data_IF_462576517650
#
_entry.id   IF_462576517650
#
_cell.length_a   1.000
_cell.length_b   1.000
_cell.length_c   1.000
_cell.angle_alpha   90.00
_cell.angle_beta   90.00
_cell.angle_gamma   90.00
#
_symmetry.space_group_name_H-M   'P 1'
#
loop_
_entity.id
_entity.type
_entity.pdbx_description
1 polymer ?
#
# COMPACT_ATOMS: atom_id res chain seq x y z
N UNK A 1 -16.01 31.29 15.93
CA UNK A 1 -15.52 29.84 16.83
C UNK A 1 -16.61 29.13 16.68
N UNK A 2 -17.38 29.48 16.76
CA UNK A 2 -19.24 28.32 16.86
C UNK A 2 -19.17 28.70 15.76
N UNK A 3 -19.65 29.37 14.81
CA UNK A 3 -20.19 29.10 13.57
C UNK A 3 -19.73 27.88 12.41
N UNK A 4 -18.27 28.21 12.74
CA UNK A 4 -17.46 27.12 11.52
C UNK A 4 -17.50 26.15 11.95
N UNK A 5 -18.02 25.61 13.29
CA UNK A 5 -18.25 24.13 13.44
C UNK A 5 -19.44 23.65 13.31
N UNK A 6 -20.85 24.68 13.23
CA UNK A 6 -22.07 24.41 12.75
C UNK A 6 -22.34 24.10 11.06
N UNK A 7 -21.17 24.39 10.38
CA UNK A 7 -20.68 24.18 8.77
C UNK A 7 -19.92 22.90 8.58
N UNK A 8 -19.16 22.66 9.03
CA UNK A 8 -18.44 21.12 9.30
C UNK A 8 -19.29 20.58 9.06
N UNK A 9 -20.07 19.84 10.35
CA UNK A 9 -21.26 18.96 10.49
C UNK A 9 -22.05 18.25 9.53
N UNK A 10 -22.29 19.84 8.47
CA UNK A 10 -23.29 19.54 6.56
C UNK A 10 -22.66 18.77 5.82
N UNK A 11 -21.67 18.69 5.59
CA UNK A 11 -21.09 18.03 4.59
C UNK A 11 -20.43 16.47 4.84
N UNK A 12 -20.88 15.81 5.40
CA UNK A 12 -20.44 14.21 5.30
C UNK A 12 -20.22 13.52 4.08
N UNK A 13 -19.44 12.53 3.88
CA UNK A 13 -19.18 12.20 2.27
C UNK A 13 -20.17 11.32 2.33
N UNK A 14 -20.73 11.21 0.96
CA UNK A 14 -21.57 9.85 0.72
C UNK A 14 -21.18 8.87 0.97
N UNK A 15 -22.44 8.07 2.04
CA UNK A 15 -21.98 6.58 1.59
C UNK A 15 -21.20 5.43 0.66
N UNK A 16 -22.23 6.00 -0.12
CA UNK A 16 -22.25 5.76 -1.78
C UNK A 16 -20.77 5.58 -2.25
N UNK A 17 -20.26 6.92 -2.14
CA UNK A 17 -18.52 7.26 -2.29
C UNK A 17 -17.71 6.98 -2.01
N UNK A 18 -18.05 6.44 -0.31
CA UNK A 18 -17.33 5.79 0.21
C UNK A 18 -17.01 4.03 0.14
N UNK A 19 -18.51 3.25 -0.38
CA UNK A 19 -18.07 2.25 -0.79
C UNK A 19 -17.52 1.92 -2.00
N UNK A 20 -18.01 3.04 -3.08
CA UNK A 20 -17.33 2.92 -4.36
C UNK A 20 -15.75 2.62 -4.14
N UNK A 21 -15.18 4.13 -3.38
CA UNK A 21 -13.83 4.01 -3.51
C UNK A 21 -13.42 2.58 -2.71
N UNK A 22 -13.43 2.28 -1.76
CA UNK A 22 -13.15 1.53 -0.90
C UNK A 22 -13.48 -0.30 -1.08
N UNK A 23 -14.50 -0.31 -2.13
CA UNK A 23 -14.91 -1.24 -3.34
C UNK A 23 -13.55 -1.52 -3.98
N UNK A 24 -13.28 -0.26 -4.97
CA UNK A 24 -12.38 -0.31 -6.23
C UNK A 24 -10.65 -0.23 -5.60
N UNK A 25 -10.57 0.31 -4.50
CA UNK A 25 -9.34 0.21 -4.16
C UNK A 25 -8.68 -1.12 -3.03
N UNK A 26 -9.77 -1.41 -2.78
CA UNK A 26 -9.15 -2.83 -1.99
C UNK A 26 -9.73 -4.01 -2.28
N UNK A 27 -10.93 -4.09 -2.61
CA UNK A 27 -11.95 -5.43 -2.78
C UNK A 27 -11.45 -5.64 -4.10
N UNK A 28 -11.36 -4.99 -4.96
CA UNK A 28 -10.78 -5.13 -6.53
C UNK A 28 -9.78 -4.04 -7.25
N UNK A 29 -8.75 -3.90 -6.74
CA UNK A 29 -7.83 -3.05 -6.79
C UNK A 29 -7.23 -3.40 -8.55
N UNK A 30 -7.31 -4.71 -9.09
CA UNK A 30 -7.02 -4.36 -11.08
C UNK A 30 -7.88 -4.40 -11.78
N UNK A 31 -8.97 -4.14 -11.41
CA UNK A 31 -10.40 -4.29 -12.49
C UNK A 31 -10.49 -2.82 -12.91
N UNK A 32 -10.27 -3.36 -14.37
CA UNK A 32 -10.60 -2.09 -15.11
C UNK A 32 -9.75 -2.64 -16.64
N UNK A 33 -9.20 -1.79 -17.74
CA UNK A 33 -8.75 -1.54 -18.81
C UNK A 33 -7.71 -1.36 -18.87
N UNK A 34 -6.73 -1.42 -20.02
CA UNK A 34 -5.60 -1.41 -20.55
C UNK A 34 -5.22 -0.50 -21.76
N UNK A 35 -5.04 0.73 -21.62
CA UNK A 35 -4.91 1.39 -22.96
C UNK A 35 -3.20 1.47 -23.54
N UNK A 36 -2.33 1.06 -24.40
CA UNK A 36 -0.94 1.07 -24.78
C UNK A 36 -0.34 0.63 -23.73
N UNK A 37 -0.52 -0.65 -23.03
CA UNK A 37 -0.10 -1.31 -22.09
C UNK A 37 -0.19 -0.08 -20.78
N UNK A 38 -0.93 0.63 -20.35
CA UNK A 38 -1.24 1.70 -19.35
C UNK A 38 -2.88 1.30 -18.72
N UNK A 39 -2.50 0.64 -17.42
CA UNK A 39 -3.36 -0.03 -16.50
C UNK A 39 -4.56 1.31 -16.44
N UNK A 40 -5.49 1.66 -16.89
CA UNK A 40 -6.82 2.40 -16.02
C UNK A 40 -7.89 1.56 -15.58
N UNK A 41 -7.63 1.53 -13.96
CA UNK A 41 -8.23 0.84 -13.03
C UNK A 41 -9.34 1.73 -12.81
N UNK A 42 -11.10 0.66 -12.18
CA UNK A 42 -11.55 1.59 -11.63
C UNK A 42 -11.19 2.54 -10.47
N UNK A 43 -10.48 2.32 -9.52
CA UNK A 43 -10.59 3.37 -8.06
C UNK A 43 -9.77 4.33 -8.96
N UNK A 44 -8.86 4.45 -9.64
CA UNK A 44 -8.30 5.66 -9.99
C UNK A 44 -8.89 5.89 -10.62
N UNK A 45 -9.94 5.68 -12.06
CA UNK A 45 -10.79 6.42 -13.01
C UNK A 45 -11.84 7.10 -11.27
N UNK A 46 -13.01 6.34 -10.45
CA UNK A 46 -13.19 7.08 -9.51
C UNK A 46 -12.71 8.01 -9.07
N UNK A 47 -11.42 7.88 -8.35
CA UNK A 47 -10.67 8.95 -7.39
C UNK A 47 -10.39 9.94 -8.61
N UNK A 48 -10.32 10.03 -9.62
CA UNK A 48 -9.85 11.02 -10.60
C UNK A 48 -11.28 11.86 -10.96
N UNK A 49 -12.57 10.81 -11.12
CA UNK A 49 -13.95 11.59 -11.08
C UNK A 49 -14.21 12.38 -9.82
N UNK A 50 -14.49 12.13 -8.88
CA UNK A 50 -14.50 12.57 -7.62
C UNK A 50 -13.79 13.80 -6.67
N UNK A 51 -12.37 13.59 -7.64
CA UNK A 51 -11.40 14.82 -7.39
C UNK A 51 -12.12 16.02 -8.11
N UNK A 52 -11.98 15.96 -9.60
CA UNK A 52 -13.00 16.90 -9.99
C UNK A 52 -14.47 17.02 -10.15
N UNK A 53 -15.11 16.69 -9.34
CA UNK A 53 -16.64 17.43 -8.71
C UNK A 53 -16.48 17.67 -7.65
N UNK A 54 -15.53 17.54 -7.14
CA UNK A 54 -14.99 17.92 -5.84
C UNK A 54 -14.34 19.38 -5.88
N UNK A 55 -13.71 19.80 -6.64
CA UNK A 55 -12.71 20.67 -7.65
C UNK A 55 -14.13 21.88 -7.66
N UNK A 56 -15.07 21.34 -8.90
CA UNK A 56 -15.61 21.95 -9.59
C UNK A 56 -16.84 22.70 -8.52
N UNK A 57 -17.01 21.83 -7.75
CA UNK A 57 -18.53 22.28 -6.53
C UNK A 57 -17.40 22.90 -5.65
N UNK A 58 -16.02 22.89 -6.00
CA UNK A 58 -15.69 23.99 -4.61
C UNK A 58 -15.61 23.30 -3.09
N UNK A 59 -16.01 21.97 -3.22
CA UNK A 59 -16.23 20.90 -2.01
C UNK A 59 -14.71 20.66 -1.29
N UNK A 60 -13.38 21.63 -1.88
CA UNK A 60 -12.33 21.18 -1.03
C UNK A 60 -12.26 21.92 -0.05
N UNK A 61 -11.11 21.89 1.14
CA UNK A 61 -10.85 22.53 2.06
C UNK A 61 -9.57 21.80 2.98
N UNK A 62 -8.40 22.56 3.24
CA UNK A 62 -7.37 22.32 3.23
C UNK A 62 -6.51 22.28 4.74
N UNK A 63 -6.61 21.37 5.33
CA UNK A 63 -5.64 21.32 6.90
C UNK A 63 -4.36 21.63 6.78
N UNK A 64 -3.69 21.84 7.65
CA UNK A 64 -2.55 22.97 8.04
C UNK A 64 -1.29 21.45 7.75
N UNK A 65 -1.88 20.51 8.37
CA UNK A 65 -0.82 19.55 8.59
C UNK A 65 -0.86 18.44 6.91
N UNK A 66 -2.18 18.65 6.26
CA UNK A 66 -2.02 17.95 4.81
C UNK A 66 -1.44 18.83 4.04
N UNK A 67 -1.24 20.06 4.13
CA UNK A 67 -0.71 21.14 3.33
C UNK A 67 1.30 21.04 3.90
N UNK A 68 1.53 20.84 4.65
CA UNK A 68 2.86 20.76 5.39
C UNK A 68 3.48 19.28 4.72
N UNK A 69 2.67 18.30 4.39
CA UNK A 69 2.62 17.40 3.64
C UNK A 69 2.98 17.20 2.41
N UNK A 70 1.83 18.15 1.77
CA UNK A 70 2.18 18.67 0.03
C UNK A 70 3.30 19.18 0.11
N UNK A 71 3.40 20.12 0.58
CA UNK A 71 4.86 21.10 0.63
C UNK A 71 5.99 20.14 0.99
N UNK A 72 6.07 18.94 1.55
CA UNK A 72 7.24 18.16 1.79
C UNK A 72 7.65 17.31 0.44
N UNK A 73 6.37 17.46 -0.46
CA UNK A 73 6.41 16.28 -1.69
C UNK A 73 7.54 17.70 -2.34
N UNK A 74 6.79 18.67 -2.58
CA UNK A 74 7.71 19.82 -3.67
C UNK A 74 9.00 19.29 -4.03
N UNK A 75 10.26 19.62 -2.67
CA UNK A 75 11.63 19.12 -3.28
C UNK A 75 11.84 18.01 -4.61
N UNK A 76 10.85 16.94 -4.29
CA UNK A 76 11.16 15.60 -4.88
C UNK A 76 10.35 15.42 -5.99
N UNK A 77 9.35 16.46 -6.33
CA UNK A 77 8.15 16.74 -7.52
C UNK A 77 9.54 17.48 -8.62
N UNK A 78 10.35 18.49 -7.68
CA UNK A 78 10.80 19.80 -8.55
C UNK A 78 12.09 18.75 -9.10
N UNK A 79 12.81 18.02 -8.43
CA UNK A 79 14.31 17.37 -8.28
C UNK A 79 13.81 15.98 -10.01
N UNK A 80 12.61 15.30 -9.21
CA UNK A 80 12.13 14.22 -10.47
C UNK A 80 11.90 14.92 -11.89
N UNK A 81 10.81 16.38 -11.51
CA UNK A 81 10.72 16.40 -12.92
C UNK A 81 12.27 17.33 -13.76
N UNK A 82 12.94 17.80 -12.51
CA UNK A 82 14.24 18.56 -14.14
C UNK A 82 15.25 17.16 -14.06
N UNK A 83 15.10 15.89 -13.71
CA UNK A 83 15.89 15.28 -13.76
C UNK A 83 14.70 14.59 -15.40
N UNK A 84 13.56 14.48 -15.53
CA UNK A 84 12.71 14.21 -16.45
C UNK A 84 13.33 14.65 -17.93
N UNK A 85 13.25 16.48 -17.25
CA UNK A 85 13.47 17.20 -18.55
C UNK A 85 14.88 17.68 -18.96
N UNK A 86 15.37 16.90 -18.55
CA UNK A 86 17.17 17.09 -18.49
C UNK A 86 17.73 16.15 -19.46
N UNK A 87 17.37 14.80 -18.37
CA UNK A 87 17.51 13.69 -19.07
C UNK A 87 16.66 13.06 -19.83
N UNK A 88 15.53 13.39 -20.13
CA UNK A 88 14.02 12.55 -20.99
C UNK A 88 14.11 11.23 -19.94
N UNK A 89 12.95 10.72 -20.77
CA UNK A 89 12.67 9.03 -20.52
C UNK A 89 12.86 8.43 -21.46
N UNK A 90 12.61 6.91 -21.18
CA UNK A 90 12.86 5.71 -22.30
C UNK A 90 11.25 5.80 -23.26
N UNK A 91 11.58 5.94 -24.69
CA UNK A 91 10.50 6.48 -25.52
C UNK A 91 9.91 5.05 -25.98
N UNK A 92 10.32 3.96 -24.70
CA UNK A 92 9.30 2.59 -25.40
C UNK A 92 8.39 2.76 -24.53
N UNK A 93 6.87 1.92 -25.02
CA UNK A 93 5.33 2.39 -24.57
C UNK A 93 5.34 1.49 -23.02
N UNK A 94 6.17 0.35 -22.30
CA UNK A 94 6.27 0.38 -21.10
C UNK A 94 6.70 1.09 -20.48
N UNK A 95 7.96 1.75 -20.75
CA UNK A 95 8.30 2.97 -20.07
C UNK A 95 7.87 4.19 -20.12
N UNK A 96 6.93 4.45 -21.19
CA UNK A 96 5.83 5.48 -20.63
C UNK A 96 4.27 5.10 -20.09
N UNK A 97 4.24 3.75 -20.01
CA UNK A 97 3.45 3.29 -18.74
C UNK A 97 3.75 3.63 -17.44
N UNK A 98 5.23 3.56 -17.18
CA UNK A 98 5.84 3.44 -15.70
C UNK A 98 5.94 5.33 -15.52
N UNK A 99 6.17 6.03 -17.00
CA UNK A 99 6.26 7.76 -16.03
C UNK A 99 4.65 7.97 -16.06
N UNK A 100 3.69 7.37 -16.38
CA UNK A 100 2.39 8.05 -16.39
C UNK A 100 2.12 7.63 -14.74
N UNK A 101 2.08 6.36 -14.46
CA UNK A 101 2.23 5.92 -13.24
C UNK A 101 3.23 6.35 -12.17
N UNK A 102 4.14 6.89 -12.49
CA UNK A 102 5.15 8.08 -12.10
C UNK A 102 4.58 9.59 -11.20
N UNK A 103 4.12 10.06 -12.41
CA UNK A 103 3.32 11.29 -12.49
C UNK A 103 1.79 11.06 -11.47
N UNK A 104 0.99 9.89 -11.47
CA UNK A 104 -0.03 9.90 -11.12
C UNK A 104 0.41 9.49 -9.93
N UNK A 105 1.15 8.84 -9.63
CA UNK A 105 1.76 8.74 -8.17
C UNK A 105 2.42 9.50 -7.01
N UNK A 106 3.08 10.32 -7.87
CA UNK A 106 4.05 11.32 -6.96
C UNK A 106 3.34 12.60 -6.90
N UNK A 107 2.35 13.02 -8.24
CA UNK A 107 2.03 14.73 -8.52
C UNK A 107 0.44 14.02 -8.28
N UNK A 108 -0.41 13.66 -9.41
CA UNK A 108 -1.67 13.22 -9.04
C UNK A 108 -2.40 13.20 -7.65
N UNK A 109 -1.98 11.81 -7.37
CA UNK A 109 -2.34 11.52 -5.63
C UNK A 109 -2.11 12.28 -5.05
N UNK A 110 -1.22 12.86 -4.62
CA UNK A 110 -0.92 13.57 -3.56
C UNK A 110 -1.71 14.91 -3.37
N UNK A 111 -1.35 15.58 -4.52
CA UNK A 111 -2.48 16.83 -4.83
C UNK A 111 -4.01 16.15 -4.07
N UNK A 112 -4.68 15.49 -4.96
CA UNK A 112 -5.93 14.17 -4.16
C UNK A 112 -6.00 14.22 -2.96
N UNK A 113 -5.45 13.69 -2.50
CA UNK A 113 -5.51 13.41 -0.93
C UNK A 113 -4.83 14.31 0.38
N UNK A 114 -4.14 15.14 -0.60
CA UNK A 114 -3.66 16.24 0.55
C UNK A 114 -4.68 17.75 0.32
N UNK A 115 -4.56 18.27 -0.84
CA UNK A 115 -5.56 19.16 -1.30
C UNK A 115 -6.87 19.00 -1.27
N UNK A 116 -7.72 18.08 -2.37
CA UNK A 116 -8.77 17.98 -2.61
C UNK A 116 -9.80 17.41 -1.39
N UNK A 117 -9.34 16.19 -1.16
CA UNK A 117 -10.00 15.03 -0.07
C UNK A 117 -9.70 15.68 1.19
N UNK A 118 -8.96 16.20 1.37
CA UNK A 118 -8.23 16.96 3.07
C UNK A 118 -9.34 16.86 3.90
N UNK A 119 -10.02 17.98 3.38
CA UNK A 119 -11.14 18.13 4.57
C UNK A 119 -12.61 17.00 4.43
N UNK A 120 -13.08 16.60 3.29
CA UNK A 120 -13.66 15.15 3.02
C UNK A 120 -13.22 14.07 3.99
N UNK A 121 -12.20 13.71 4.01
CA UNK A 121 -11.35 12.83 4.96
C UNK A 121 -11.50 12.97 6.50
N UNK A 122 -11.52 14.11 7.20
CA UNK A 122 -12.33 14.57 8.44
C UNK A 122 -13.55 14.31 8.78
N UNK A 123 -14.09 14.24 7.32
CA UNK A 123 -16.19 14.26 7.53
C UNK A 123 -16.29 12.78 7.02
N UNK A 124 -15.48 11.83 7.04
CA UNK A 124 -15.81 10.38 6.39
C UNK A 124 -16.64 10.07 7.69
N UNK A 125 -17.82 9.16 7.22
CA UNK A 125 -18.44 8.39 8.51
C UNK A 125 -17.50 7.23 8.98
N UNK A 126 -16.32 7.00 9.72
CA UNK A 126 -15.59 6.12 10.13
C UNK A 126 -16.23 4.69 10.39
N UNK A 127 -17.25 4.84 11.03
CA UNK A 127 -17.71 3.78 11.47
C UNK A 127 -18.37 3.01 10.30
N UNK A 128 -18.73 3.46 8.90
CA UNK A 128 -20.00 3.14 7.89
C UNK A 128 -18.43 2.46 7.43
N UNK A 129 -16.78 2.87 7.34
CA UNK A 129 -15.82 2.47 6.25
C UNK A 129 -14.78 1.89 6.52
N UNK A 130 -14.83 2.28 8.62
CA UNK A 130 -14.32 0.75 9.20
C UNK A 130 -15.03 -0.55 8.91
N UNK A 131 -16.39 -0.52 9.02
CA UNK A 131 -17.43 -1.50 8.83
C UNK A 131 -17.01 -2.12 7.53
N UNK A 132 -16.68 -1.66 6.41
CA UNK A 132 -16.60 -1.78 4.69
C UNK A 132 -15.37 -2.70 4.96
N UNK A 133 -14.41 -1.98 5.71
CA UNK A 133 -12.36 -2.25 4.97
C UNK A 133 -12.38 -3.67 5.75
N UNK A 134 -12.88 -3.59 7.07
CA UNK A 134 -12.99 -4.91 7.64
C UNK A 134 -13.39 -5.98 6.68
N UNK A 135 -14.83 -5.79 6.23
CA UNK A 135 -15.27 -6.72 5.14
C UNK A 135 -14.21 -7.25 4.04
N UNK A 136 -14.36 -5.98 3.62
CA UNK A 136 -13.66 -6.32 2.14
C UNK A 136 -11.83 -6.81 2.59
N UNK A 137 -10.98 -6.26 3.66
CA UNK A 137 -9.94 -7.15 3.86
C UNK A 137 -10.53 -8.80 4.08
N UNK A 138 -10.88 -9.20 4.89
CA UNK A 138 -11.19 -10.40 5.31
C UNK A 138 -11.83 -11.23 3.42
N UNK A 139 -12.61 -10.39 2.84
CA UNK A 139 -13.07 -11.19 1.42
C UNK A 139 -12.03 -11.17 0.63
N UNK A 140 -11.16 -10.10 0.28
CA UNK A 140 -10.08 -11.04 -0.29
C UNK A 140 -8.84 -11.91 -0.08
N UNK A 141 -8.88 -11.82 1.61
CA UNK A 141 -8.07 -12.90 2.27
C UNK A 141 -8.38 -14.22 2.06
N UNK A 142 -10.39 -14.61 2.14
CA UNK A 142 -10.93 -15.61 1.45
C UNK A 142 -11.00 -16.35 0.60
N UNK A 143 -11.30 -14.86 -0.40
CA UNK A 143 -11.10 -15.14 -2.02
C UNK A 143 -9.38 -15.65 -2.19
N UNK A 144 -8.70 -14.75 -1.73
CA UNK A 144 -7.17 -15.48 -2.27
C UNK A 144 -6.71 -16.80 -1.14
N UNK A 145 -6.88 -17.25 -0.47
CA UNK A 145 -6.96 -18.84 0.18
C UNK A 145 -7.48 -19.43 -0.61
N UNK A 146 -9.07 -19.30 -1.16
CA UNK A 146 -9.67 -20.20 -1.88
C UNK A 146 -8.94 -20.06 -3.58
N UNK A 147 -8.80 -19.32 -4.37
CA UNK A 147 -8.18 -19.14 -5.52
C UNK A 147 -6.91 -19.75 -5.49
N UNK A 148 -5.96 -20.21 -4.41
CA UNK A 148 -4.82 -20.71 -3.73
C UNK A 148 -5.00 -22.37 -4.31
N UNK A 149 -6.31 -22.74 -3.51
CA UNK A 149 -6.18 -23.92 -3.32
C UNK A 149 -7.13 -24.58 -4.51
N UNK A 150 -8.29 -23.45 -5.04
CA UNK A 150 -8.74 -24.20 -6.50
C UNK A 150 -7.55 -24.09 -7.77
N UNK A 151 -6.19 -23.36 -7.54
CA UNK A 151 -5.36 -23.53 -8.04
C UNK A 151 -4.18 -24.81 -8.17
N UNK A 152 -4.07 -25.01 -7.10
CA UNK A 152 -3.78 -26.38 -6.83
C UNK A 152 -4.57 -27.63 -7.34
N UNK A 153 -5.51 -27.28 -6.89
CA UNK A 153 -6.57 -28.67 -7.52
C UNK A 153 -6.88 -28.98 -8.44
N UNK A 154 -6.84 -27.25 -9.58
CA UNK A 154 -7.72 -27.22 -10.55
C UNK A 154 -6.64 -27.17 -12.02
N UNK A 155 -5.02 -27.05 -11.52
CA UNK A 155 -4.39 -26.10 -12.47
C UNK A 155 -4.66 -24.94 -13.33
N UNK A 156 -6.03 -24.39 -13.36
CA UNK A 156 -6.17 -23.00 -13.37
C UNK A 156 -6.60 -22.34 -12.63
N UNK A 157 -6.79 -20.53 -13.03
CA UNK A 157 -7.20 -19.38 -12.34
C UNK A 157 -8.41 -19.24 -12.36
N UNK A 158 -9.55 -18.89 -11.17
CA UNK A 158 -10.58 -18.49 -11.72
C UNK A 158 -10.58 -16.65 -12.09
N UNK A 159 -10.75 -16.10 -13.03
CA UNK A 159 -10.07 -15.13 -13.42
C UNK A 159 -11.67 -14.40 -14.05
N UNK A 160 -12.47 -13.35 -13.39
CA UNK A 160 -13.39 -12.35 -13.57
C UNK A 160 -12.62 -11.08 -14.41
N UNK A 161 -13.45 -11.52 -15.44
CA UNK A 161 -12.41 -9.90 -16.15
C UNK A 161 -13.34 -8.85 -16.29
N UNK A 162 -12.36 -7.50 -16.14
CA UNK A 162 -13.08 -6.08 -15.56
C UNK A 162 -13.10 -6.23 -14.13
N UNK A 163 -13.53 -7.36 -12.72
CA UNK A 163 -13.07 -7.23 -11.49
C UNK A 163 -12.07 -7.95 -11.32
N UNK A 164 -11.46 -9.01 -11.43
CA UNK A 164 -10.39 -9.49 -11.25
C UNK A 164 -9.18 -9.12 -12.15
N UNK A 165 -9.39 -9.31 -13.32
CA UNK A 165 -8.38 -9.15 -14.19
C UNK A 165 -8.94 -7.87 -15.43
N UNK A 166 -7.94 -7.21 -15.94
CA UNK A 166 -8.13 -6.64 -17.05
C UNK A 166 -8.42 -7.14 -18.11
N UNK A 167 -9.12 -6.56 -19.01
CA UNK A 167 -9.73 -7.26 -20.56
C UNK A 167 -8.78 -7.92 -21.20
N UNK A 168 -7.28 -7.46 -21.45
CA UNK A 168 -6.20 -8.30 -22.32
C UNK A 168 -5.71 -8.49 -20.91
N UNK A 169 -5.59 -8.65 -19.71
CA UNK A 169 -4.65 -9.99 -18.99
C UNK A 169 -5.19 -11.58 -18.96
N UNK A 170 -6.48 -11.93 -19.43
CA UNK A 170 -7.25 -12.99 -19.63
C UNK A 170 -6.01 -14.21 -20.21
N UNK A 171 -5.88 -14.86 -19.45
CA UNK A 171 -4.87 -16.31 -19.27
C UNK A 171 -3.29 -16.09 -19.31
N UNK A 172 -2.88 -14.72 -19.19
CA UNK A 172 -1.69 -14.68 -18.63
C UNK A 172 -1.27 -14.44 -17.47
N UNK A 173 -2.26 -14.76 -15.99
CA UNK A 173 -1.81 -14.74 -15.02
C UNK A 173 -0.65 -15.63 -14.60
N UNK A 174 -0.59 -16.76 -15.11
CA UNK A 174 0.74 -17.48 -14.54
C UNK A 174 2.11 -17.20 -15.33
N UNK A 175 2.14 -16.44 -15.94
CA UNK A 175 3.34 -15.30 -16.33
C UNK A 175 4.01 -14.34 -15.22
N UNK A 176 3.00 -13.80 -14.63
CA UNK A 176 3.11 -12.48 -13.45
C UNK A 176 4.43 -13.16 -12.25
N UNK A 177 5.39 -14.03 -12.46
CA UNK A 177 6.10 -14.01 -11.60
C UNK A 177 5.74 -14.59 -10.25
N UNK A 178 4.30 -15.72 -10.60
CA UNK A 178 3.75 -16.19 -9.42
C UNK A 178 4.32 -17.66 -9.48
N UNK A 179 4.68 -18.12 -10.59
CA UNK A 179 4.98 -19.77 -10.27
C UNK A 179 6.04 -20.10 -9.40
N UNK A 180 6.19 -20.58 -8.44
CA UNK A 180 7.37 -21.33 -7.94
C UNK A 180 7.60 -23.13 -7.46
N UNK A 181 7.25 -23.46 -9.03
CA UNK A 181 7.69 -24.81 -9.72
C UNK A 181 6.29 -25.85 -8.98
N UNK A 182 6.39 -26.23 -7.92
CA UNK A 182 5.13 -27.27 -7.26
C UNK A 182 4.00 -26.12 -7.14
N UNK A 183 4.36 -25.35 -6.16
CA UNK A 183 2.99 -24.08 -6.41
C UNK A 183 2.60 -22.89 -6.58
N UNK A 184 1.62 -22.15 -6.66
CA UNK A 184 1.72 -20.98 -6.72
C UNK A 184 1.41 -19.68 -5.87
N UNK A 185 1.98 -18.59 -5.84
CA UNK A 185 1.65 -17.65 -4.88
C UNK A 185 0.55 -17.30 -5.24
N UNK A 186 -0.07 -17.01 -3.86
CA UNK A 186 -1.66 -16.40 -3.55
C UNK A 186 -1.66 -15.08 -4.01
N UNK A 187 -2.45 -14.88 -5.07
CA UNK A 187 -2.68 -13.61 -5.51
C UNK A 187 -4.09 -12.48 -5.38
N UNK A 188 -5.22 -13.35 -4.82
CA UNK A 188 -6.46 -12.78 -4.88
C UNK A 188 -6.64 -11.97 -6.13
N UNK A 189 -7.25 -10.83 -5.89
CA UNK A 189 -7.92 -10.01 -6.79
C UNK A 189 -7.00 -8.93 -6.96
N UNK A 190 -5.83 -9.03 -6.83
CA UNK A 190 -4.53 -8.18 -6.93
C UNK A 190 -3.58 -8.90 -8.24
N UNK A 191 -3.69 -10.09 -8.29
CA UNK A 191 -3.23 -10.64 -9.65
C UNK A 191 -1.75 -10.80 -9.52
N UNK A 192 -1.03 -10.58 -8.13
CA UNK A 192 0.22 -10.58 -7.79
C UNK A 192 0.46 -10.38 -6.28
N UNK A 193 0.99 -11.70 -5.79
CA UNK A 193 0.74 -11.85 -4.56
C UNK A 193 2.04 -10.77 -3.15
N UNK A 194 2.91 -10.66 -4.23
CA UNK A 194 3.70 -9.46 -3.55
C UNK A 194 2.49 -8.13 -3.17
N UNK A 195 2.05 -7.80 -4.39
CA UNK A 195 1.72 -6.61 -3.96
C UNK A 195 -0.30 -6.92 -3.20
N UNK A 196 -0.51 -7.61 -3.30
CA UNK A 196 -1.60 -8.08 -2.62
C UNK A 196 -0.62 -8.24 -0.81
N UNK A 197 0.48 -8.49 -0.95
CA UNK A 197 0.84 -9.10 0.87
C UNK A 197 1.32 -7.28 1.38
N UNK A 198 1.99 -6.23 0.40
CA UNK A 198 2.29 -5.66 0.86
C UNK A 198 1.53 -4.73 1.35
N UNK A 199 0.13 -4.13 -0.13
CA UNK A 199 -0.86 -3.29 0.56
C UNK A 199 -1.54 -4.33 2.16
N UNK A 200 -2.02 -5.41 2.15
CA UNK A 200 -2.55 -5.87 3.44
C UNK A 200 -1.58 -5.86 4.49
N UNK A 201 -0.01 -5.72 4.66
CA UNK A 201 0.34 -5.52 5.49
C UNK A 201 0.38 -4.00 6.10
N UNK A 202 0.40 -3.40 4.96
CA UNK A 202 0.13 -1.68 4.94
C UNK A 202 -1.40 -1.53 6.00
N UNK A 203 -2.09 -2.19 6.13
CA UNK A 203 -3.89 -2.40 6.45
C UNK A 203 -3.83 -3.11 7.53
N UNK A 204 -2.49 -3.72 7.82
CA UNK A 204 -2.78 -5.31 9.07
C UNK A 204 -2.74 -4.90 10.09
N UNK A 205 -2.03 -3.74 10.70
CA UNK A 205 -2.38 -2.97 12.09
C UNK A 205 -3.86 -2.53 12.60
N UNK A 206 -4.39 -1.95 11.58
CA UNK A 206 -5.62 -1.55 11.85
C UNK A 206 -6.44 -2.25 11.68
N UNK A 207 -6.57 -3.15 10.28
CA UNK A 207 -7.14 -4.17 10.46
C UNK A 207 -7.72 -5.00 12.07
N UNK A 208 -6.16 -5.37 12.39
CA UNK A 208 -6.12 -6.21 13.76
C UNK A 208 -6.69 -5.38 15.04
N UNK A 209 -6.73 -4.01 14.99
CA UNK A 209 -7.48 -3.15 15.61
C UNK A 209 -9.18 -3.38 15.40
N UNK A 210 -9.54 -3.55 14.28
CA UNK A 210 -11.17 -3.27 14.40
C UNK A 210 -11.80 -4.51 14.59
N UNK A 211 -10.64 -5.50 13.86
CA UNK A 211 -11.65 -6.63 14.05
C UNK A 211 -11.46 -7.40 15.32
N UNK A 212 -12.99 -8.30 15.44
CA UNK A 212 -12.79 -8.75 17.27
C UNK A 212 -12.79 -9.89 16.92
N UNK A 213 -13.43 -10.71 15.58
CA UNK A 213 -13.35 -12.37 15.37
C UNK A 213 -11.48 -12.96 15.51
N UNK A 214 -11.32 -13.83 16.40
CA UNK A 214 -9.91 -14.41 16.11
C UNK A 214 -9.85 -15.25 14.95
N UNK A 215 -10.62 -15.43 14.60
CA UNK A 215 -10.51 -16.94 13.03
C UNK A 215 -10.71 -16.14 11.63
N UNK A 216 -11.14 -14.80 11.60
CA UNK A 216 -10.80 -13.53 10.72
C UNK A 216 -9.65 -13.33 10.88
N UNK A 217 -8.80 -13.13 11.68
CA UNK A 217 -7.41 -12.22 11.54
C UNK A 217 -6.45 -13.53 11.42
N UNK A 218 -6.91 -14.79 11.63
CA UNK A 218 -6.02 -15.84 11.57
C UNK A 218 -6.39 -16.30 10.08
N UNK A 219 -7.08 -15.72 9.29
CA UNK A 219 -7.72 -16.35 7.77
C UNK A 219 -6.80 -15.13 7.05
N UNK A 220 -6.79 -13.98 7.75
CA UNK A 220 -6.21 -12.96 6.93
C UNK A 220 -4.38 -13.22 7.03
N UNK A 221 -4.05 -13.39 8.47
CA UNK A 221 -2.52 -13.51 8.29
C UNK A 221 -1.69 -15.07 8.00
N UNK A 222 -2.93 -15.95 6.96
CA UNK A 222 -2.90 -17.19 6.77
C UNK A 222 -2.26 -16.82 5.34
N UNK A 223 -3.43 -15.79 4.83
CA UNK A 223 -3.01 -15.39 3.47
C UNK A 223 -1.72 -14.73 3.18
N UNK A 224 -1.53 -13.96 4.28
CA UNK A 224 -0.16 -13.22 3.94
C UNK A 224 0.95 -14.31 3.79
N UNK A 225 1.24 -15.71 4.35
CA UNK A 225 1.88 -16.86 4.63
C UNK A 225 1.93 -17.13 2.96
N UNK A 226 0.68 -17.72 2.59
CA UNK A 226 0.43 -18.60 1.46
C UNK A 226 1.03 -17.45 0.20
N UNK A 227 1.34 -16.07 0.27
CA UNK A 227 2.04 -15.60 -0.91
C UNK A 227 3.25 -16.17 -1.03
N UNK A 228 3.60 -16.93 -0.67
CA UNK A 228 5.26 -17.03 -0.53
C UNK A 228 6.34 -16.04 -0.78
N UNK A 229 6.19 -15.13 -0.15
CA UNK A 229 7.41 -13.72 -0.45
C UNK A 229 7.62 -13.80 0.79
N UNK A 230 9.10 -13.46 0.97
CA UNK A 230 10.02 -13.29 1.92
C UNK A 230 9.75 -11.58 2.86
N UNK A 231 9.24 -11.00 1.51
CA UNK A 231 9.37 -9.37 2.02
C UNK A 231 8.17 -9.83 2.63
N UNK A 232 6.95 -10.21 2.07
CA UNK A 232 5.35 -10.21 2.59
C UNK A 232 5.86 -11.01 4.37
N UNK A 233 6.65 -11.89 4.46
CA UNK A 233 6.34 -12.56 5.55
C UNK A 233 7.13 -11.71 6.85
N UNK A 234 8.23 -11.02 6.17
CA UNK A 234 9.45 -9.78 7.36
C UNK A 234 8.52 -9.05 7.78
N UNK A 235 7.31 -8.69 6.63
CA UNK A 235 6.63 -7.01 6.60
C UNK A 235 5.22 -7.69 7.73
N UNK A 236 4.84 -8.91 7.25
CA UNK A 236 4.15 -9.56 9.03
C UNK A 236 4.35 -9.27 10.18
N UNK A 237 5.30 -9.87 10.43
CA UNK A 237 6.87 -9.82 11.57
C UNK A 237 6.62 -8.51 12.32
N UNK A 238 7.16 -7.72 11.47
CA UNK A 238 7.46 -6.53 11.74
C UNK A 238 5.80 -5.89 12.44
N UNK A 239 5.26 -5.95 11.30
CA UNK A 239 3.34 -5.61 11.49
C UNK A 239 3.20 -5.60 13.04
N UNK A 240 3.13 -7.47 13.40
CA UNK A 240 2.70 -8.12 14.47
C UNK A 240 3.74 -7.06 15.73
N UNK A 241 5.08 -7.30 15.73
CA UNK A 241 5.67 -6.74 16.95
C UNK A 241 5.50 -5.10 17.05
N UNK A 242 5.04 -4.36 15.85
CA UNK A 242 4.25 -3.08 16.43
C UNK A 242 2.78 -2.84 17.01
N UNK A 243 2.12 -3.98 16.37
CA UNK A 243 1.15 -4.18 16.63
C UNK A 243 0.97 -4.73 18.45
N UNK A 244 1.45 -5.52 18.67
CA UNK A 244 1.40 -6.53 19.80
C UNK A 244 2.27 -5.51 21.15
N UNK A 245 3.42 -4.43 20.50
CA UNK A 245 4.03 -3.81 21.17
C UNK A 245 4.12 -2.23 21.49
N UNK A 246 3.55 -1.92 20.74
CA UNK A 246 3.33 -0.02 20.96
C UNK A 246 1.73 -0.25 20.43
N UNK A 247 0.80 -0.58 20.06
CA UNK A 247 -0.32 -0.31 19.99
C UNK A 247 -1.17 -1.19 20.96
N UNK A 248 -0.95 -1.99 21.20
CA UNK A 248 -1.56 -2.91 22.80
C UNK A 248 -1.25 -2.54 23.96
N UNK A 249 -1.91 -2.36 25.23
CA UNK A 249 -1.06 -2.03 26.29
C UNK A 249 -0.62 -3.03 27.49
N UNK A 250 -0.86 -4.08 26.85
CA UNK A 250 -0.35 -5.17 28.18
C UNK A 250 0.81 -6.06 27.85
N UNK A 251 1.90 -5.20 27.68
CA UNK A 251 3.19 -5.62 27.46
C UNK A 251 3.63 -7.07 27.37
N UNK A 252 3.44 -7.57 28.72
CA UNK A 252 3.99 -8.53 29.03
C UNK A 252 3.16 -9.96 28.54
N UNK A 253 2.01 -9.56 28.26
CA UNK A 253 0.95 -11.07 27.38
C UNK A 253 1.28 -10.57 25.96
N UNK A 254 1.66 -9.52 25.65
CA UNK A 254 1.70 -8.93 24.31
C UNK A 254 3.36 -9.84 23.71
N UNK A 255 4.26 -10.14 24.58
CA UNK A 255 5.49 -10.38 24.51
C UNK A 255 5.23 -12.09 24.29
N UNK A 256 4.44 -12.59 25.19
CA UNK A 256 4.40 -14.26 24.85
C UNK A 256 3.31 -14.57 23.60
N UNK A 257 2.45 -13.59 23.76
CA UNK A 257 1.37 -14.05 22.33
C UNK A 257 2.50 -13.59 21.03
N UNK A 258 3.66 -12.41 21.12
CA UNK A 258 4.28 -12.54 19.55
C UNK A 258 5.09 -13.75 19.40
N UNK A 259 5.59 -14.36 20.63
CA UNK A 259 6.97 -15.32 20.76
C UNK A 259 6.16 -16.98 19.95
N UNK A 260 4.74 -16.84 20.64
CA UNK A 260 4.01 -17.99 20.75
C UNK A 260 3.55 -17.95 18.74
N UNK A 261 2.95 -16.67 18.45
CA UNK A 261 2.74 -16.11 16.94
C UNK A 261 3.75 -16.59 15.89
N UNK A 262 5.26 -15.75 16.49
CA UNK A 262 6.24 -16.27 15.67
C UNK A 262 6.95 -17.71 15.37
N UNK A 263 6.46 -18.63 16.53
CA UNK A 263 7.17 -19.85 16.64
C UNK A 263 6.09 -20.60 15.49
N UNK A 264 5.09 -20.27 15.60
CA UNK A 264 3.72 -21.13 15.01
C UNK A 264 4.26 -20.53 13.31
N UNK A 265 4.65 -18.93 13.12
CA UNK A 265 4.77 -18.69 11.85
C UNK A 265 6.40 -19.58 11.50
N UNK A 266 7.19 -19.68 11.88
CA UNK A 266 8.01 -20.62 11.79
C UNK A 266 7.76 -21.91 11.22
N UNK A 267 7.47 -22.39 12.78
CA UNK A 267 6.81 -23.92 11.77
C UNK A 267 5.80 -23.93 10.48
N UNK A 268 5.00 -23.13 10.70
CA UNK A 268 4.19 -23.01 8.66
C UNK A 268 5.36 -22.98 8.01
N UNK A 269 6.24 -21.95 7.74
CA UNK A 269 7.07 -21.86 6.60
C UNK A 269 8.05 -23.28 6.63
N UNK A 270 8.44 -23.63 7.57
CA UNK A 270 9.10 -25.30 7.37
C UNK A 270 8.30 -26.02 6.86
N UNK A 271 6.51 -25.97 7.22
CA UNK A 271 5.92 -27.35 6.71
C UNK A 271 5.88 -26.82 5.34
N UNK A 272 5.54 -25.69 4.80
CA UNK A 272 4.79 -25.30 3.51
C UNK A 272 6.65 -25.53 2.93
N UNK A 273 7.64 -25.42 3.57
CA UNK A 273 8.85 -25.88 2.33
C UNK A 273 9.07 -27.35 2.25
N UNK A 274 9.02 -28.01 3.15
CA UNK A 274 8.55 -29.30 2.94
C UNK A 274 7.76 -29.71 1.77
N UNK A 275 6.27 -29.41 2.02
CA UNK A 275 5.45 -29.54 1.32
C UNK A 275 5.89 -29.13 -0.20
N UNK A 276 6.38 -28.24 -0.62
CA UNK A 276 7.22 -27.97 -1.68
C UNK A 276 8.17 -28.44 -2.13
N UNK A 277 8.94 -28.93 -1.67
CA UNK A 277 10.43 -29.40 -1.71
C UNK A 277 11.66 -27.87 -1.70
N UNK A 278 10.91 -26.89 -1.37
CA UNK A 278 12.15 -25.90 -1.65
C UNK A 278 13.70 -26.51 -0.44
N UNK A 279 14.56 -26.23 -1.32
CA UNK A 279 16.14 -26.17 -0.30
C UNK A 279 16.29 -25.63 0.97
N UNK A 280 16.73 -25.55 1.81
CA UNK A 280 16.75 -24.75 2.86
C UNK A 280 17.66 -23.33 2.37
N UNK A 281 18.35 -23.59 1.10
CA UNK A 281 18.89 -22.29 0.79
C UNK A 281 17.71 -21.49 -0.01
N UNK A 282 16.86 -21.97 0.15
CA UNK A 282 15.81 -20.83 -0.79
C UNK A 282 15.16 -19.65 0.07
N UNK A 283 15.26 -20.19 1.51
CA UNK A 283 15.18 -19.86 2.33
C UNK A 283 16.05 -18.08 2.70
N UNK A 284 17.38 -18.61 2.46
CA UNK A 284 18.41 -17.52 2.64
C UNK A 284 18.58 -16.84 1.91
N UNK A 285 18.37 -17.13 0.66
CA UNK A 285 18.56 -16.72 -1.40
C UNK A 285 19.30 -15.39 -1.01
N UNK A 286 20.59 -15.13 -0.73
CA UNK A 286 21.03 -13.79 -1.17
C UNK A 286 21.09 -13.43 -2.48
N UNK A 287 20.59 -14.22 -3.84
CA UNK A 287 20.15 -13.18 -4.83
C UNK A 287 19.42 -12.25 -4.94
N UNK A 288 17.94 -12.11 -3.36
CA UNK A 288 17.24 -11.40 -3.21
C UNK A 288 16.09 -11.57 -4.48
N UNK A 289 15.97 -12.69 -4.95
CA UNK A 289 14.99 -13.70 -6.20
C UNK A 289 15.63 -13.02 -6.96
N UNK A 290 17.10 -13.02 -7.73
CA UNK A 290 17.63 -12.48 -9.20
C UNK A 290 17.18 -11.03 -9.13
N UNK A 291 17.62 -10.25 -7.76
CA UNK A 291 17.84 -8.68 -8.31
C UNK A 291 18.81 -8.05 -7.24
N UNK A 292 19.69 -9.19 -7.70
CA UNK A 292 21.31 -8.48 -6.76
C UNK A 292 21.88 -7.55 -7.39
N UNK A 293 21.75 -7.76 -9.01
CA UNK A 293 22.51 -6.67 -9.52
C UNK A 293 21.54 -5.20 -9.72
N UNK A 294 20.15 -5.17 -9.00
CA UNK A 294 19.99 -3.78 -8.44
C UNK A 294 21.26 -3.19 -7.13
N UNK A 295 22.20 -4.04 -6.74
CA UNK A 295 22.87 -3.24 -5.85
C UNK A 295 23.74 -3.29 -6.21
N UNK A 296 24.18 -3.29 -7.60
CA UNK A 296 25.85 -2.57 -8.25
C UNK A 296 25.63 -1.04 -8.54
N UNK A 297 24.29 -0.68 -8.77
CA UNK A 297 24.04 1.49 -8.33
C UNK A 297 24.74 1.66 -7.54
N UNK A 298 24.72 0.95 -6.14
CA UNK A 298 26.03 1.38 -5.19
C UNK A 298 27.61 1.69 -5.16
N UNK A 299 27.83 1.38 -6.27
CA UNK A 299 29.46 1.44 -6.63
C UNK A 299 29.31 2.75 -7.52
N UNK A 300 28.16 2.86 -8.14
CA UNK A 300 28.15 4.56 -9.31
C UNK A 300 27.47 5.75 -8.57
N UNK A 301 27.29 5.86 -7.43
CA UNK A 301 26.62 6.80 -6.68
C UNK A 301 26.74 8.46 -6.99
N UNK A 302 25.86 8.86 -7.63
CA UNK A 302 25.97 10.40 -7.80
C UNK A 302 25.23 11.04 -7.16
N UNK A 303 25.72 12.75 -6.78
CA UNK A 303 24.63 13.85 -6.51
C UNK A 303 23.78 14.03 -6.96
N UNK A 304 23.58 14.41 -8.21
CA UNK A 304 22.74 14.35 -9.47
C UNK A 304 22.47 13.45 -10.67
N UNK A 305 21.60 13.28 -11.32
CA UNK A 305 21.35 11.97 -12.06
C UNK A 305 21.33 12.30 -12.95
N UNK A 306 22.69 11.63 -14.07
CA UNK A 306 22.64 11.71 -15.48
C UNK A 306 21.80 10.63 -15.79
N UNK A 307 20.95 9.72 -15.42
CA UNK A 307 20.03 8.69 -16.12
C UNK A 307 19.27 8.91 -16.79
N UNK A 308 19.08 8.06 -17.59
CA UNK A 308 17.29 8.53 -18.22
C UNK A 308 16.28 7.16 -17.34
N UNK A 309 15.12 8.14 -17.35
CA UNK A 309 13.93 7.81 -16.29
C UNK A 309 13.56 6.42 -16.75
N UNK A 310 13.15 5.21 -16.58
CA UNK A 310 13.38 3.96 -16.78
C UNK A 310 11.77 3.34 -16.10
N UNK A 311 12.39 3.34 -14.96
CA UNK A 311 10.92 2.42 -14.06
C UNK A 311 11.66 2.80 -12.91
N UNK A 312 10.58 2.79 -12.03
CA UNK A 312 10.88 2.65 -10.43
C UNK A 312 10.74 0.99 -10.07
N UNK A 313 11.59 0.71 -9.99
CA UNK A 313 11.48 -1.25 -9.88
C UNK A 313 11.08 -1.53 -8.60
N UNK A 314 11.34 -2.56 -7.72
CA UNK A 314 10.28 -3.33 -6.73
C UNK A 314 11.08 -2.67 -5.49
N UNK A 315 12.30 -2.77 -5.82
CA UNK A 315 13.62 -2.61 -4.66
C UNK A 315 13.44 -0.81 -5.10
N UNK A 316 12.02 -0.40 -4.17
CA UNK A 316 11.77 1.23 -4.57
C UNK A 316 13.05 2.14 -4.10
N UNK A 317 14.08 2.51 -2.97
CA UNK A 317 14.88 2.83 -2.53
C UNK A 317 15.81 2.90 -3.79
N UNK A 318 16.78 1.88 -4.08
CA UNK A 318 18.00 1.14 -4.91
C UNK A 318 17.08 2.46 -6.24
N UNK A 319 15.99 1.84 -6.96
CA UNK A 319 15.37 2.14 -7.55
C UNK A 319 15.46 3.92 -8.00
N UNK A 320 15.13 4.48 -6.42
CA UNK A 320 14.88 5.87 -6.71
C UNK A 320 16.22 6.52 -6.53
N UNK A 321 17.29 5.77 -6.07
CA UNK A 321 18.40 6.52 -5.91
C UNK A 321 19.07 6.03 -7.43
N UNK A 322 18.49 5.32 -8.61
CA UNK A 322 19.11 5.05 -9.72
C UNK A 322 18.64 5.76 -10.57
N UNK A 323 17.68 6.57 -10.44
CA UNK A 323 16.49 7.44 -11.61
C UNK A 323 16.66 8.32 -11.07
N UNK A 324 17.11 8.88 -9.85
CA UNK A 324 17.04 10.17 -8.91
C UNK A 324 18.20 10.96 -8.24
N UNK A 325 19.27 9.93 -8.38
CA UNK A 325 20.59 10.33 -7.34
C UNK A 325 20.33 10.20 -5.75
N UNK A 326 21.47 10.72 -5.05
CA UNK A 326 21.27 10.77 -3.83
C UNK A 326 20.35 12.20 -3.35
N UNK A 327 20.17 13.24 -3.96
CA UNK A 327 19.57 14.49 -3.53
C UNK A 327 17.55 14.06 -3.95
N UNK A 328 17.73 13.44 -4.85
CA UNK A 328 15.83 12.44 -5.28
C UNK A 328 15.88 11.86 -3.94
N UNK A 329 16.56 10.89 -3.76
CA UNK A 329 16.59 9.86 -2.60
C UNK A 329 16.60 10.49 -1.05
N UNK A 330 17.06 11.74 -1.29
CA UNK A 330 16.43 12.13 0.69
C UNK A 330 15.26 12.79 0.23
N UNK A 331 15.19 14.05 -0.63
CA UNK A 331 13.82 14.77 -1.20
C UNK A 331 12.80 13.88 -1.30
N UNK A 332 12.72 12.27 -1.34
CA UNK A 332 11.80 11.44 -1.56
C UNK A 332 11.49 10.52 -0.43
N UNK A 333 12.37 10.64 0.37
CA UNK A 333 12.58 10.15 1.77
C UNK A 333 12.03 11.46 2.74
N UNK A 334 12.19 12.61 2.44
CA UNK A 334 11.18 13.71 3.30
C UNK A 334 9.76 13.67 2.80
N UNK A 335 9.53 13.50 1.33
CA UNK A 335 7.88 13.31 1.04
C UNK A 335 7.59 12.34 1.67
N UNK A 336 8.00 10.98 1.84
CA UNK A 336 7.49 9.93 2.02
C UNK A 336 7.26 9.72 3.56
N UNK A 337 8.13 10.71 4.12
CA UNK A 337 8.10 9.82 6.11
C UNK A 337 7.38 11.59 6.39
N UNK A 338 7.59 12.29 5.90
CA UNK A 338 6.65 13.73 6.04
C UNK A 338 6.02 13.61 6.99
N UNK A 339 3.83 12.47 6.50
CA UNK A 339 3.29 12.74 7.24
C UNK A 339 3.21 11.60 8.88
N UNK A 340 4.20 10.90 8.40
CA UNK A 340 4.74 10.62 10.06
C UNK A 340 5.35 11.55 10.64
N UNK A 341 6.18 11.92 10.34
CA UNK A 341 7.01 13.43 11.44
C UNK A 341 5.93 14.07 11.77
N UNK A 342 4.93 14.94 10.72
CA UNK A 342 3.89 15.56 11.16
C UNK A 342 3.05 15.25 11.81
N UNK A 343 2.68 14.17 12.01
CA UNK A 343 1.59 13.77 13.08
C UNK A 343 2.38 13.31 14.07
N UNK A 344 4.01 12.57 14.40
CA UNK A 344 4.74 13.19 15.95
C UNK A 344 4.76 14.45 16.03
N UNK A 345 5.04 15.55 15.62
CA UNK A 345 5.14 16.95 15.87
C UNK A 345 3.71 17.52 16.40
N UNK A 346 2.86 16.96 15.91
CA UNK A 346 1.58 17.60 16.24
C UNK A 346 1.61 17.45 17.57
N UNK A 347 1.41 18.80 18.37
CA UNK A 347 1.03 18.93 19.70
C UNK A 347 -0.44 18.38 20.43
N UNK A 348 -0.32 17.13 20.42
CA UNK A 348 -1.82 16.47 20.78
C UNK A 348 -1.38 16.53 22.34
N UNK A 349 -1.75 16.99 23.29
CA UNK A 349 -2.10 17.07 24.63
C UNK A 349 -3.69 16.02 24.67
N UNK A 350 -4.23 15.47 23.69
CA UNK A 350 -5.11 14.50 23.50
C UNK A 350 -4.35 12.76 23.67
N UNK A 351 -4.78 11.97 24.41
CA UNK A 351 -4.11 10.75 24.69
C UNK A 351 -4.32 9.84 22.88
N UNK A 352 -3.13 9.61 22.40
CA UNK A 352 -3.01 8.69 21.25
C UNK A 352 -3.89 7.75 21.08
N UNK A 353 -4.54 8.00 20.15
CA UNK A 353 -5.90 7.20 19.85
C UNK A 353 -5.41 5.72 18.67
N UNK A 354 -5.54 4.81 19.74
CA UNK A 354 -5.25 3.43 19.33
C UNK A 354 -4.66 2.83 17.57
N UNK A 355 -6.32 3.72 17.12
CA UNK A 355 -6.25 3.72 15.69
C UNK A 355 -5.41 4.79 14.62
N UNK A 356 -4.77 6.05 15.82
CA UNK A 356 -3.72 6.75 14.95
C UNK A 356 -2.22 5.65 14.87
N UNK A 357 -2.04 5.31 15.93
CA UNK A 357 -1.00 4.05 16.60
C UNK A 357 -1.05 2.76 14.96
N UNK A 358 -2.12 2.32 14.99
CA UNK A 358 -2.65 1.31 14.14
C UNK A 358 -2.57 1.87 12.36
N UNK A 359 -2.21 3.33 12.17
CA UNK A 359 -2.54 3.68 10.47
C UNK A 359 -0.72 4.14 10.57
N UNK A 360 -0.15 4.70 11.45
CA UNK A 360 1.30 4.94 11.48
C UNK A 360 1.94 3.86 11.35
N UNK A 361 2.07 2.57 12.30
CA UNK A 361 2.81 1.47 12.38
C UNK A 361 2.75 0.86 11.14
N UNK A 362 0.94 0.88 10.25
CA UNK A 362 1.10 0.40 9.12
C UNK A 362 1.48 0.62 7.99
N UNK A 363 1.74 2.54 7.80
CA UNK A 363 3.17 3.00 7.10
C UNK A 363 4.20 2.64 7.10
N UNK A 364 4.80 2.98 8.58
CA UNK A 364 5.66 2.42 8.98
C UNK A 364 6.70 1.27 8.60
N UNK A 365 5.71 -0.22 8.59
CA UNK A 365 5.93 -1.14 7.98
C UNK A 365 6.03 -1.11 6.68
N UNK A 366 5.53 -0.25 5.39
CA UNK A 366 5.28 -0.17 4.34
C UNK A 366 6.98 0.37 4.09
N UNK A 367 7.37 1.53 4.43
CA UNK A 367 8.50 2.29 4.41
C UNK A 367 9.71 1.62 4.98
N UNK A 368 9.49 0.24 5.58
CA UNK A 368 10.74 -0.56 6.20
C UNK A 368 10.76 -1.56 5.29
N UNK A 369 9.49 -2.17 4.63
CA UNK A 369 9.61 -3.48 3.79
C UNK A 369 10.00 -2.97 2.09
N UNK A 370 9.90 -1.31 2.34
CA UNK A 370 10.23 -1.28 0.55
C UNK A 370 11.48 -1.01 0.28
N UNK A 371 12.19 -1.21 1.45
CA UNK A 371 14.16 -1.38 1.11
C UNK A 371 14.14 -2.85 0.44
N UNK A 372 13.25 -3.56 0.20
CA UNK A 372 13.48 -4.86 -0.69
C UNK A 372 12.40 -5.06 -1.57
N UNK A 373 11.05 -4.71 -1.13
CA UNK A 373 10.03 -5.20 -2.34
C UNK A 373 8.58 -3.98 -2.01
N UNK A 374 8.93 -2.87 -2.24
CA UNK A 374 7.84 -1.88 -1.99
C UNK A 374 6.56 -1.62 -3.51
N UNK A 375 7.20 -1.98 -4.51
CA UNK A 375 6.33 -1.78 -6.16
C UNK A 375 5.56 -0.32 -5.94
N UNK A 376 6.18 0.60 -5.26
CA UNK A 376 5.03 2.03 -5.01
C UNK A 376 4.74 2.25 -6.40
N UNK A 377 4.85 1.92 -7.42
CA UNK A 377 4.14 2.77 -8.71
C UNK A 377 3.08 1.39 -9.10
N UNK A 378 3.11 0.29 -8.41
CA UNK A 378 1.89 -0.62 -8.49
C UNK A 378 0.57 -0.25 -8.50
N UNK A 379 -0.10 0.15 -8.99
CA UNK A 379 -1.44 0.00 -8.47
C UNK A 379 -2.25 -1.61 -7.01
N UNK A 380 -2.63 -1.30 -6.07
CA UNK A 380 -3.50 0.54 -5.73
C UNK A 380 -2.29 0.83 -4.90
N UNK A 381 -1.07 0.70 -4.21
CA UNK A 381 -0.45 0.62 -3.17
C UNK A 381 0.13 2.37 -2.60
N UNK A 382 0.83 3.18 -3.72
CA UNK A 382 0.68 4.71 -3.45
C UNK A 382 -0.82 5.47 -3.15
N UNK A 383 -1.94 4.62 -3.98
CA UNK A 383 -3.65 5.21 -3.24
C UNK A 383 -3.53 4.86 -1.89
N UNK A 384 -3.46 3.88 -1.69
CA UNK A 384 -3.68 3.65 -0.03
C UNK A 384 -2.17 4.12 1.16
N UNK A 385 -1.68 4.31 0.60
CA UNK A 385 -0.55 4.86 1.48
C UNK A 385 -0.77 6.47 1.51
N UNK A 386 -1.25 7.09 0.72
CA UNK A 386 -1.56 8.48 0.85
C UNK A 386 -2.75 8.54 1.52
N UNK A 387 -4.24 7.64 1.05
CA UNK A 387 -4.90 7.81 1.70
C UNK A 387 -4.90 7.41 3.30
N UNK A 388 -4.19 6.86 4.10
CA UNK A 388 -3.89 6.22 5.49
C UNK A 388 -2.95 7.41 6.02
N UNK A 389 -2.00 8.20 5.44
CA UNK A 389 -1.27 8.98 5.42
C UNK A 389 -2.03 10.61 5.87
N UNK A 390 -3.20 10.28 4.89
CA UNK A 390 -4.12 11.67 4.90
C UNK A 390 -5.28 11.50 6.00
N UNK A 391 -5.49 9.85 6.89
CA UNK A 391 -6.03 9.73 7.31
C UNK A 391 -5.52 9.79 8.94
N UNK A 392 -4.00 9.40 9.08
CA UNK A 392 -3.74 9.84 10.27
C UNK A 392 -3.63 11.24 10.94
N UNK A 393 -3.37 11.73 9.83
CA UNK A 393 -3.43 13.89 10.08
C UNK A 393 -4.37 14.18 10.27
N UNK A 394 -5.79 13.48 9.68
CA UNK A 394 -6.82 14.08 10.42
C UNK A 394 -7.11 14.04 11.88
N UNK A 395 -8.15 14.61 13.04
CA UNK A 395 -8.56 14.60 14.08
C UNK A 395 -9.66 14.15 14.27
N UNK A 396 -9.69 12.96 14.54
CA UNK A 396 -10.68 11.67 14.83
C UNK A 396 -11.25 12.25 16.33
N UNK A 397 -11.77 13.44 16.06
CA UNK A 397 -12.83 13.81 17.21
C UNK A 397 -13.69 13.22 17.25
N UNK A 398 -14.98 12.69 17.92
CA UNK A 398 -16.36 12.75 17.57
C UNK A 398 -16.92 11.32 17.13
N UNK A 399 -16.26 10.18 16.74
CA UNK A 399 -17.06 8.94 16.40
C UNK A 399 -16.82 7.46 16.29
N UNK A 400 -16.34 7.27 17.57
CA UNK A 400 -15.59 6.00 17.88
C UNK A 400 -16.25 5.40 19.21
N UNK A 401 -17.25 5.23 19.64
CA UNK A 401 -17.94 3.78 20.05
C UNK A 401 -17.52 2.57 20.11
N UNK A 402 -16.51 1.93 19.40
CA UNK A 402 -15.62 0.58 19.17
C UNK A 402 -15.67 -0.14 19.78
#
# INVERSE_FOLDING_TARGET
MNLSLNLINKLKVNKKIIFLLTFFLIAFPKGGFKVSSIPFTWGYLLLAFFSLIFLIKKKYGILREHILVLISFLPFQLISLLTLLFNGFEKNSFSFGFLIAFIVSFYCLPFCFFFIFSKNIVNLDLKYFFTLFKRFIFFISCYGVFLFFYKILTGKFLELIFFTINAQDKGFIDIKHINRGAIFKLISTYNNGNLYGICLIMMLPLYNLIEKKTYKKFIVKSSLIFTLSRTVWIGLIISEFFFDFFIKKNKKKSFIKFFISFFIFITALISIGFACNFSIDWFFDLSFGGRIDQFDILKNIEIFSTNIFWTIKEIVYLSILENFSILGFIAFLIAMLSPLIIYLMKNKKTKKINIDLAVFFGLLTYLIISCSDGAILYIPIMSLYLFLSSLLLTDKKFNLDI
#
